data_IF_484636815686
#
_entry.id   IF_484636815686
#
_cell.length_a   1.000
_cell.length_b   1.000
_cell.length_c   1.000
_cell.angle_alpha   90.00
_cell.angle_beta   90.00
_cell.angle_gamma   90.00
#
_symmetry.space_group_name_H-M   'P 1'
#
loop_
_entity.id
_entity.type
_entity.pdbx_description
1 polymer ?
#
# COMPACT_ATOMS: atom_id res chain seq x y z
N UNK A 1 -59.53 -16.81 -46.80
CA UNK A 1 -58.37 -17.88 -47.25
C UNK A 1 -57.20 -17.83 -47.67
N UNK A 2 -56.15 -17.62 -46.81
CA UNK A 2 -54.93 -16.94 -46.98
C UNK A 2 -54.15 -17.87 -45.59
N UNK A 3 -53.55 -18.49 -44.87
CA UNK A 3 -52.46 -18.85 -45.67
C UNK A 3 -51.33 -19.29 -44.51
N UNK A 4 -50.84 -20.03 -43.27
CA UNK A 4 -50.45 -19.71 -42.31
C UNK A 4 -48.80 -20.09 -42.46
N UNK A 5 -47.94 -18.41 -42.52
CA UNK A 5 -46.43 -18.88 -42.91
C UNK A 5 -45.81 -17.69 -41.73
N UNK A 6 -45.68 -18.31 -40.57
CA UNK A 6 -45.10 -17.05 -39.19
C UNK A 6 -44.69 -18.38 -38.39
N UNK A 7 -44.34 -19.51 -38.66
CA UNK A 7 -44.14 -20.92 -37.78
C UNK A 7 -42.46 -20.95 -37.78
N UNK A 8 -41.97 -21.03 -38.65
CA UNK A 8 -40.36 -21.10 -39.03
C UNK A 8 -39.07 -20.24 -38.92
N UNK A 9 -39.60 -18.93 -38.37
CA UNK A 9 -38.30 -18.24 -38.32
C UNK A 9 -38.03 -18.17 -37.08
N UNK A 10 -38.70 -18.56 -36.11
CA UNK A 10 -38.54 -18.33 -34.11
C UNK A 10 -38.23 -19.44 -33.91
N UNK A 11 -37.74 -20.49 -34.45
CA UNK A 11 -36.74 -21.84 -34.15
C UNK A 11 -35.61 -21.59 -33.88
N UNK A 12 -35.08 -20.19 -35.48
CA UNK A 12 -33.65 -20.59 -35.75
C UNK A 12 -32.85 -19.41 -34.82
N UNK A 13 -33.34 -18.70 -34.22
CA UNK A 13 -32.89 -17.40 -33.51
C UNK A 13 -32.72 -17.71 -31.87
N UNK A 14 -33.76 -18.72 -31.11
CA UNK A 14 -34.24 -19.09 -30.13
C UNK A 14 -32.81 -20.21 -30.25
N UNK A 15 -32.25 -21.01 -31.19
CA UNK A 15 -31.03 -21.92 -30.67
C UNK A 15 -30.03 -21.29 -31.02
N UNK A 16 -29.50 -20.35 -31.60
CA UNK A 16 -28.22 -19.50 -31.81
C UNK A 16 -27.87 -18.79 -30.02
N UNK A 17 -28.78 -19.03 -29.27
CA UNK A 17 -29.24 -17.93 -28.04
C UNK A 17 -28.42 -18.84 -27.18
N UNK A 18 -28.88 -19.87 -26.85
CA UNK A 18 -28.46 -21.14 -26.16
C UNK A 18 -27.02 -21.72 -26.17
N UNK A 19 -26.17 -21.77 -27.72
CA UNK A 19 -24.97 -21.49 -28.00
C UNK A 19 -24.17 -20.69 -27.63
N UNK A 20 -24.49 -19.52 -27.17
CA UNK A 20 -23.35 -18.60 -26.86
C UNK A 20 -23.15 -18.58 -25.47
N UNK A 21 -24.38 -19.30 -24.51
CA UNK A 21 -24.29 -19.19 -23.27
C UNK A 21 -23.15 -20.29 -22.64
N UNK A 22 -23.28 -21.09 -23.20
CA UNK A 22 -22.37 -22.50 -23.18
C UNK A 22 -20.39 -22.41 -23.35
N UNK A 23 -20.68 -20.87 -24.38
CA UNK A 23 -19.24 -21.07 -24.58
C UNK A 23 -18.63 -19.90 -23.40
N UNK A 24 -18.84 -19.55 -22.76
CA UNK A 24 -18.23 -18.42 -21.32
C UNK A 24 -17.72 -19.45 -20.64
N UNK A 25 -17.20 -20.36 -21.14
CA UNK A 25 -16.42 -21.66 -20.29
C UNK A 25 -14.63 -20.38 -19.70
N UNK A 26 -15.21 -19.44 -18.30
CA UNK A 26 -14.25 -19.68 -17.42
C UNK A 26 -12.94 -19.48 -17.86
N UNK A 27 -12.76 -18.19 -18.38
CA UNK A 27 -11.80 -17.24 -17.83
C UNK A 27 -11.99 -16.00 -16.73
N UNK A 28 -12.35 -17.06 -15.49
CA UNK A 28 -12.12 -16.76 -14.17
C UNK A 28 -10.90 -15.95 -14.40
N UNK A 29 -10.45 -14.78 -14.26
CA UNK A 29 -9.23 -14.18 -14.32
C UNK A 29 -8.23 -14.54 -13.22
N UNK A 30 -7.59 -15.41 -13.57
CA UNK A 30 -6.45 -15.94 -12.07
C UNK A 30 -6.40 -14.93 -11.31
N UNK A 31 -6.49 -14.66 -9.81
CA UNK A 31 -6.14 -13.59 -9.20
C UNK A 31 -4.19 -13.73 -9.54
N UNK A 32 -3.88 -13.00 -10.15
CA UNK A 32 -2.55 -12.51 -10.44
C UNK A 32 -1.47 -12.38 -9.77
N UNK A 33 -1.33 -12.61 -9.01
CA UNK A 33 -0.46 -12.58 -7.72
C UNK A 33 0.75 -11.96 -8.03
N UNK A 34 0.47 -10.73 -7.95
CA UNK A 34 2.31 -9.94 -8.12
C UNK A 34 3.05 -9.96 -7.04
N UNK A 35 3.91 -10.09 -7.36
CA UNK A 35 4.85 -10.20 -6.19
C UNK A 35 5.29 -9.00 -5.17
N UNK A 36 5.36 -8.96 -4.19
CA UNK A 36 5.25 -8.10 -3.06
C UNK A 36 6.11 -6.88 -3.06
N UNK A 37 5.32 -5.42 -2.69
CA UNK A 37 6.85 -4.39 -2.42
C UNK A 37 7.24 -4.41 -1.41
N UNK A 38 8.77 -4.49 -1.75
CA UNK A 38 9.64 -4.88 -1.10
C UNK A 38 10.65 -3.62 -0.91
N UNK A 39 10.67 -2.81 0.28
CA UNK A 39 12.07 -1.59 0.14
C UNK A 39 13.19 -2.24 0.78
N UNK A 40 14.14 -2.12 0.30
CA UNK A 40 15.26 -2.07 0.69
C UNK A 40 15.86 -1.79 2.32
N UNK A 41 15.84 -2.76 3.03
CA UNK A 41 16.19 -2.53 4.27
C UNK A 41 17.38 -1.39 4.29
N UNK A 42 16.93 -0.51 5.07
CA UNK A 42 17.74 0.49 5.42
C UNK A 42 18.25 0.10 7.31
N UNK A 43 19.73 -0.12 8.08
CA UNK A 43 19.61 -0.10 9.00
C UNK A 43 19.45 1.76 9.93
N UNK A 44 18.72 1.73 10.91
CA UNK A 44 18.41 2.51 11.23
C UNK A 44 19.54 3.47 12.32
N UNK A 45 20.39 4.64 11.99
CA UNK A 45 21.47 5.15 13.23
C UNK A 45 20.77 5.02 14.32
N UNK A 46 21.70 5.06 15.70
CA UNK A 46 21.64 5.50 16.71
C UNK A 46 20.93 6.75 17.08
N UNK A 47 19.97 6.54 18.30
CA UNK A 47 19.36 7.31 18.56
C UNK A 47 19.01 7.57 20.16
N UNK A 48 18.61 8.79 20.55
CA UNK A 48 17.90 8.58 21.84
C UNK A 48 16.52 8.90 22.14
N UNK A 49 15.67 8.19 22.75
CA UNK A 49 14.32 8.75 22.43
C UNK A 49 14.27 9.55 23.68
N UNK A 50 13.54 10.95 23.14
CA UNK A 50 12.98 11.85 24.11
C UNK A 50 11.62 11.50 25.10
N UNK A 51 11.51 12.28 26.30
CA UNK A 51 10.47 12.38 26.42
C UNK A 51 9.54 13.99 25.61
N UNK A 52 8.28 13.62 25.39
CA UNK A 52 7.37 15.07 24.57
C UNK A 52 7.65 16.41 25.85
N UNK A 53 8.11 16.11 27.17
CA UNK A 53 8.33 17.26 28.16
C UNK A 53 9.55 17.47 27.91
N UNK A 54 10.92 16.84 27.61
CA UNK A 54 12.33 17.23 27.17
C UNK A 54 12.38 18.63 26.86
N UNK A 55 13.28 19.65 26.96
CA UNK A 55 13.44 20.62 26.96
C UNK A 55 14.08 20.95 26.01
N UNK A 56 15.10 20.01 25.60
CA UNK A 56 15.64 19.07 23.99
C UNK A 56 14.75 19.61 23.31
N UNK A 57 13.64 18.95 23.08
CA UNK A 57 12.21 18.89 22.29
C UNK A 57 11.75 19.62 22.16
N UNK A 58 11.69 21.00 20.76
CA UNK A 58 11.15 21.60 20.46
C UNK A 58 9.70 21.94 20.81
N UNK A 59 9.05 22.74 21.72
CA UNK A 59 7.11 22.87 21.76
C UNK A 59 6.87 23.28 20.31
N UNK A 60 7.51 23.97 19.56
CA UNK A 60 7.21 24.50 18.08
C UNK A 60 7.38 23.44 17.18
N UNK A 61 7.63 21.95 17.37
CA UNK A 61 7.53 20.95 16.51
C UNK A 61 6.45 20.85 15.75
N UNK A 62 6.63 20.92 14.22
CA UNK A 62 5.22 20.62 13.56
C UNK A 62 4.30 19.37 13.85
N UNK A 63 3.23 18.88 14.01
CA UNK A 63 2.62 17.96 13.72
C UNK A 63 2.77 16.96 12.56
N UNK A 64 3.04 15.88 12.98
CA UNK A 64 3.21 14.81 12.10
C UNK A 64 2.46 15.47 10.49
N UNK A 65 3.25 15.43 9.54
CA UNK A 65 2.08 15.25 8.31
C UNK A 65 1.03 14.40 8.08
N UNK A 66 -0.09 14.91 7.11
CA UNK A 66 -1.41 13.88 7.20
C UNK A 66 -0.47 12.46 6.49
N UNK A 67 -1.84 11.72 6.42
CA UNK A 67 -1.02 9.84 5.60
C UNK A 67 -1.09 10.14 4.59
N UNK A 68 -1.65 10.95 3.60
CA UNK A 68 -1.93 11.39 2.29
C UNK A 68 -1.01 12.26 1.67
N UNK A 69 0.10 13.27 2.69
CA UNK A 69 1.02 13.99 2.37
C UNK A 69 1.75 13.16 3.08
N UNK A 70 2.44 12.76 3.83
CA UNK A 70 3.71 11.70 3.62
C UNK A 70 3.68 10.68 3.54
N UNK A 71 2.72 10.20 2.43
CA UNK A 71 2.40 9.08 1.49
C UNK A 71 3.01 9.76 0.09
N UNK A 72 2.56 11.14 -0.27
CA UNK A 72 2.91 11.47 -1.31
C UNK A 72 4.96 11.83 -1.05
N UNK A 73 4.76 11.89 -0.20
CA UNK A 73 6.88 12.79 0.38
C UNK A 73 7.44 11.05 -0.12
N UNK A 74 7.02 10.19 0.91
CA UNK A 74 7.75 8.90 0.80
C UNK A 74 7.56 8.14 -0.86
N UNK A 75 6.89 8.29 -1.57
CA UNK A 75 6.59 7.88 -3.24
C UNK A 75 7.52 8.79 -3.92
N UNK A 76 8.15 9.74 -3.67
CA UNK A 76 9.32 10.81 -4.02
C UNK A 76 10.14 9.93 -4.03
N UNK A 77 10.77 9.10 -2.91
CA UNK A 77 12.00 8.28 -2.90
C UNK A 77 11.53 6.96 -3.27
N UNK A 78 10.70 6.21 -2.49
CA UNK A 78 10.39 5.10 -3.36
C UNK A 78 9.10 4.65 -4.45
N UNK A 79 8.95 4.52 -5.61
CA UNK A 79 8.68 5.20 -6.70
C UNK A 79 7.17 4.10 -6.69
N UNK A 80 7.74 2.69 -6.24
CA UNK A 80 6.86 1.32 -5.94
C UNK A 80 5.73 1.55 -5.03
N UNK A 81 5.49 2.85 -4.13
CA UNK A 81 4.27 3.38 -3.42
C UNK A 81 3.42 4.24 -4.11
N UNK A 82 3.63 4.24 -5.42
CA UNK A 82 2.64 5.29 -6.69
C UNK A 82 1.73 3.68 -6.75
N UNK A 83 1.95 3.07 -6.17
CA UNK A 83 1.07 1.65 -7.04
C UNK A 83 -0.52 1.94 -5.74
N UNK A 84 -1.55 1.92 -6.14
CA UNK A 84 -2.98 1.33 -5.90
C UNK A 84 -3.25 0.53 -4.47
N UNK A 85 -2.20 -0.48 -4.93
CA UNK A 85 -1.89 -1.87 -4.09
C UNK A 85 -1.13 -1.24 -2.76
N UNK A 86 -0.15 -0.03 -1.94
CA UNK A 86 0.01 0.67 -0.99
C UNK A 86 -1.05 0.96 -0.21
N UNK A 87 -0.87 0.61 1.33
CA UNK A 87 -1.76 1.57 2.42
C UNK A 87 -0.44 2.00 3.13
N UNK A 88 -0.56 2.90 3.88
CA UNK A 88 0.28 3.32 4.86
C UNK A 88 -0.38 3.98 6.07
N UNK A 89 -0.31 2.92 7.29
CA UNK A 89 -0.80 3.33 8.59
C UNK A 89 -0.01 3.56 9.96
N UNK A 90 -0.28 5.23 10.22
CA UNK A 90 0.55 5.56 11.39
C UNK A 90 0.58 4.35 12.24
N UNK A 91 1.71 4.05 12.98
CA UNK A 91 1.88 2.68 13.92
C UNK A 91 1.96 3.47 15.71
N UNK A 92 2.63 4.45 15.91
CA UNK A 92 3.46 5.24 16.60
C UNK A 92 4.69 6.29 16.28
N UNK A 93 4.53 7.45 16.47
CA UNK A 93 5.40 8.77 17.05
C UNK A 93 6.30 8.79 18.03
N UNK A 94 7.32 9.20 18.53
CA UNK A 94 7.96 9.92 19.65
C UNK A 94 9.12 10.98 19.07
N UNK A 95 9.35 11.74 19.74
CA UNK A 95 10.73 12.65 19.61
C UNK A 95 11.80 11.87 19.70
N UNK A 96 12.85 12.35 19.67
CA UNK A 96 14.11 11.47 19.45
C UNK A 96 15.41 12.71 19.29
N UNK A 97 16.62 12.01 19.62
CA UNK A 97 17.50 12.75 19.87
C UNK A 97 18.67 12.17 18.84
N UNK A 98 19.14 12.49 17.82
CA UNK A 98 20.55 11.74 16.74
C UNK A 98 21.25 13.14 16.50
N UNK A 99 22.86 12.94 16.54
CA UNK A 99 23.58 14.02 16.02
C UNK A 99 23.04 14.95 16.23
N UNK A 100 23.25 15.50 17.79
CA UNK A 100 22.59 16.85 18.39
C UNK A 100 21.53 17.63 17.83
N UNK A 101 21.15 16.66 16.75
CA UNK A 101 19.81 17.37 16.14
C UNK A 101 18.34 16.50 16.70
N UNK A 102 17.10 17.16 16.77
CA UNK A 102 15.70 16.69 17.58
C UNK A 102 15.00 16.45 16.10
N UNK A 103 14.73 15.07 16.13
CA UNK A 103 13.51 14.17 14.76
C UNK A 103 12.13 13.72 15.51
N UNK A 104 11.54 14.05 15.08
CA UNK A 104 9.74 13.43 14.99
C UNK A 104 10.14 11.99 14.50
N UNK A 105 10.03 11.25 15.25
CA UNK A 105 10.31 9.72 14.91
C UNK A 105 8.92 9.12 14.73
N UNK A 106 8.84 8.74 13.01
CA UNK A 106 7.49 7.95 12.76
C UNK A 106 7.61 6.35 12.62
N UNK A 107 6.80 5.45 12.99
CA UNK A 107 6.75 4.43 12.79
C UNK A 107 5.66 4.25 11.89
N UNK A 108 5.28 3.73 10.92
CA UNK A 108 4.56 3.16 9.87
C UNK A 108 4.56 1.69 9.21
N UNK A 109 3.44 1.44 9.07
CA UNK A 109 3.53 0.58 8.63
C UNK A 109 2.95 0.62 7.04
N UNK A 110 3.40 0.04 6.31
CA UNK A 110 3.74 -0.58 4.71
C UNK A 110 2.92 -1.68 4.43
N UNK A 111 1.28 -1.96 4.05
CA UNK A 111 0.41 -2.97 3.76
C UNK A 111 0.64 -2.75 2.28
N UNK A 112 1.26 -4.38 1.25
CA UNK A 112 0.82 -4.32 0.25
C UNK A 112 -0.77 -4.99 -0.06
N UNK A 113 -1.46 -4.55 0.08
CA UNK A 113 -3.27 -5.41 -0.08
C UNK A 113 -3.52 -5.69 -1.49
N UNK A 114 -2.39 -6.23 -2.63
CA UNK A 114 -3.19 -7.02 -3.69
C UNK A 114 -1.79 -8.24 -3.83
N UNK A 115 -0.69 -8.01 -3.04
CA UNK A 115 0.61 -9.42 -2.71
C UNK A 115 -0.74 -10.10 -1.67
N UNK A 116 -1.51 -10.87 -2.09
CA UNK A 116 -2.20 -12.27 -1.28
C UNK A 116 -1.15 -13.31 -1.17
N UNK A 117 -0.57 -13.29 0.16
CA UNK A 117 -0.10 -14.92 0.13
C UNK A 117 -1.07 -15.30 1.11
N UNK A 118 -0.78 -16.91 1.20
CA UNK A 118 -1.59 -17.76 2.32
C UNK A 118 -1.34 -17.43 3.53
N UNK A 119 -0.50 -16.46 3.93
CA UNK A 119 -0.19 -15.91 5.35
C UNK A 119 -0.97 -14.65 5.03
N UNK A 120 -1.36 -14.03 4.44
CA UNK A 120 -2.12 -12.48 4.35
C UNK A 120 -1.47 -11.82 3.46
N UNK A 121 -1.48 -10.43 3.41
CA UNK A 121 -0.80 -9.51 2.96
C UNK A 121 0.25 -8.68 3.77
N UNK A 122 1.19 -8.76 2.43
CA UNK A 122 2.40 -8.66 2.58
C UNK A 122 2.81 -6.77 3.91
N UNK A 123 3.68 -6.77 4.93
CA UNK A 123 3.39 -5.72 5.44
C UNK A 123 5.38 -5.23 5.65
N UNK A 124 5.83 -4.53 5.78
CA UNK A 124 6.83 -3.96 5.96
C UNK A 124 6.64 -2.51 6.88
N UNK A 125 7.39 -2.55 8.02
CA UNK A 125 7.93 -1.40 9.26
C UNK A 125 8.47 -0.73 8.18
N UNK A 126 8.38 0.75 8.34
CA UNK A 126 9.18 2.05 7.78
C UNK A 126 8.98 2.71 8.83
N UNK A 127 10.84 3.22 9.43
CA UNK A 127 11.18 4.30 10.32
C UNK A 127 11.48 5.51 9.63
N UNK A 128 10.57 6.68 9.87
CA UNK A 128 10.46 7.77 9.15
C UNK A 128 10.67 9.28 9.95
N UNK A 129 12.06 9.26 9.95
CA UNK A 129 12.50 10.65 10.47
C UNK A 129 12.33 12.16 9.93
N UNK A 130 11.56 13.28 10.92
CA UNK A 130 11.10 14.15 10.36
C UNK A 130 12.04 15.52 11.05
N UNK A 131 11.85 16.35 10.64
CA UNK A 131 13.13 17.72 11.03
C UNK A 131 12.04 18.32 11.67
N UNK A 132 11.96 19.58 12.35
CA UNK A 132 11.14 20.14 13.29
C UNK A 132 9.91 20.56 12.00
N UNK A 133 10.07 20.67 10.93
CA UNK A 133 9.08 21.27 9.82
C UNK A 133 8.22 20.45 9.26
N UNK A 134 8.33 19.50 9.97
CA UNK A 134 7.58 18.02 9.56
C UNK A 134 7.67 17.16 8.53
N UNK A 135 9.48 17.66 7.67
CA UNK A 135 9.79 17.21 6.33
C UNK A 135 10.21 16.27 6.57
N UNK A 136 10.27 15.24 6.04
CA UNK A 136 11.05 14.09 5.89
C UNK A 136 12.36 13.56 5.52
N UNK A 137 13.31 14.19 6.53
CA UNK A 137 15.03 14.18 5.95
C UNK A 137 14.92 12.96 5.96
N UNK A 138 14.52 11.26 6.48
CA UNK A 138 15.36 10.24 5.86
C UNK A 138 14.38 8.94 6.52
N UNK A 139 14.53 7.70 5.77
CA UNK A 139 13.65 6.82 5.90
C UNK A 139 14.46 5.48 6.15
N UNK A 140 14.12 4.63 7.14
CA UNK A 140 14.29 3.61 7.63
C UNK A 140 13.52 2.48 7.06
N UNK A 141 13.46 1.50 6.20
CA UNK A 141 12.64 0.22 5.87
C UNK A 141 13.17 -0.78 6.86
N UNK A 142 12.37 -1.09 7.31
CA UNK A 142 13.09 -2.96 8.23
C UNK A 142 12.68 -3.98 7.69
N UNK A 143 13.55 -4.63 7.34
CA UNK A 143 13.55 -5.89 6.69
C UNK A 143 11.65 -6.53 6.78
N UNK A 144 11.35 -6.61 5.78
CA UNK A 144 9.99 -7.36 5.75
C UNK A 144 9.76 -8.58 6.05
N UNK A 145 8.29 -8.96 6.43
CA UNK A 145 8.42 -10.02 6.72
C UNK A 145 7.66 -10.90 6.00
N UNK A 146 7.87 -10.50 4.43
CA UNK A 146 6.89 -10.86 3.56
C UNK A 146 7.56 -12.39 3.08
N UNK A 147 6.62 -13.47 2.89
CA UNK A 147 7.38 -14.90 2.35
C UNK A 147 8.00 -14.63 0.95
N UNK A 148 9.34 -14.73 0.88
CA UNK A 148 9.78 -15.26 -0.62
C UNK A 148 9.21 -16.05 -1.25
N UNK A 149 9.35 -15.60 -2.58
CA UNK A 149 8.43 -16.81 -3.77
C UNK A 149 9.31 -18.17 -3.85
#
# INVERSE_FOLDING_TARGET
>A
MIGPAGGRLFCVVAALWVLATLAACTHTPTPQMRDPIHLPAKAEPPFQMLDEADPRYPSATAAPPGMALLHMQLARRFPELLSNRVALTLVSNAPILAADATYQRLVVELRDTAAASAAGPCRQTLHVWLDPSGAPVDTYPVASDCPAR
#
